data_IF_115793574320
#
_entry.id   IF_115793574320
#
_cell.length_a   1.000
_cell.length_b   1.000
_cell.length_c   1.000
_cell.angle_alpha   90.00
_cell.angle_beta   90.00
_cell.angle_gamma   90.00
#
_symmetry.space_group_name_H-M   'P 1'
#
loop_
_entity.id
_entity.type
_entity.pdbx_description
1 polymer ?
#
# COMPACT_ATOMS: atom_id res chain seq x y z
N UNK A 1 13.37 -14.18 33.97
CA UNK A 1 13.50 -15.26 33.51
C UNK A 1 12.53 -15.06 32.59
N UNK A 2 12.93 -15.47 31.00
CA UNK A 2 11.59 -15.00 30.04
C UNK A 2 11.47 -17.22 30.17
N UNK A 3 10.06 -17.38 29.99
CA UNK A 3 9.53 -18.61 29.84
C UNK A 3 9.79 -19.30 28.77
N UNK A 4 10.24 -20.09 28.63
CA UNK A 4 10.27 -20.78 27.19
C UNK A 4 8.56 -21.85 27.16
N UNK A 5 7.78 -21.40 25.87
CA UNK A 5 6.70 -21.97 25.77
C UNK A 5 6.48 -23.40 26.27
N UNK A 6 5.58 -23.23 27.24
CA UNK A 6 4.11 -24.39 27.60
C UNK A 6 2.79 -24.42 26.51
N UNK A 7 2.81 -25.17 25.72
CA UNK A 7 1.35 -25.59 25.40
C UNK A 7 0.07 -24.70 25.29
N UNK A 8 0.35 -23.73 23.94
CA UNK A 8 -0.66 -23.54 22.74
C UNK A 8 -1.04 -22.45 22.72
N UNK A 9 -0.74 -21.88 21.68
CA UNK A 9 -1.11 -21.86 20.25
C UNK A 9 -0.72 -20.44 19.60
N UNK A 10 0.74 -19.87 19.18
CA UNK A 10 1.12 -19.21 19.08
C UNK A 10 0.56 -18.67 17.14
N UNK A 11 -0.29 -19.42 16.85
CA UNK A 11 -1.20 -19.26 15.54
C UNK A 11 -2.30 -18.61 16.03
N UNK A 12 -2.82 -19.01 16.73
CA UNK A 12 -4.15 -18.71 18.03
C UNK A 12 -4.38 -17.22 18.01
N UNK A 13 -3.20 -16.93 18.92
CA UNK A 13 -2.82 -15.23 19.28
C UNK A 13 -2.38 -14.53 17.93
N UNK A 14 -1.71 -15.05 16.98
CA UNK A 14 -1.63 -14.24 15.89
C UNK A 14 -2.92 -14.01 15.41
N UNK A 15 -3.64 -14.58 14.78
CA UNK A 15 -5.12 -14.77 14.27
C UNK A 15 -5.47 -13.83 15.22
N UNK A 16 -6.04 -13.48 16.66
CA UNK A 16 -6.45 -12.92 17.55
C UNK A 16 -6.05 -11.85 17.77
N UNK A 17 -4.64 -10.84 17.88
CA UNK A 17 -4.17 -9.92 17.60
C UNK A 17 -4.10 -9.40 15.97
N UNK A 18 -4.03 -10.06 15.10
CA UNK A 18 -4.43 -9.87 13.85
C UNK A 18 -5.43 -9.06 13.72
N UNK A 19 -6.97 -9.74 13.59
CA UNK A 19 -8.31 -9.60 13.88
C UNK A 19 -8.65 -8.21 14.84
N UNK A 20 -8.43 -8.12 15.74
CA UNK A 20 -8.49 -7.09 17.03
C UNK A 20 -7.67 -5.95 16.87
N UNK A 21 -6.72 -5.88 15.69
CA UNK A 21 -6.00 -4.89 15.61
C UNK A 21 -6.59 -4.80 13.52
N UNK A 22 -8.12 -4.78 13.27
CA UNK A 22 -8.57 -4.87 12.03
C UNK A 22 -7.79 -5.36 10.83
N UNK A 23 -6.99 -6.22 11.35
CA UNK A 23 -5.86 -6.52 9.71
C UNK A 23 -4.79 -5.66 9.58
N UNK A 24 -4.41 -4.42 10.37
CA UNK A 24 -3.26 -3.83 9.98
C UNK A 24 -1.72 -4.26 10.55
N UNK A 25 -1.46 -5.53 11.37
CA UNK A 25 -0.43 -5.73 11.51
C UNK A 25 0.41 -7.12 10.80
N UNK A 26 1.70 -5.77 10.26
CA UNK A 26 2.49 -7.30 9.50
C UNK A 26 3.30 -7.94 10.68
N UNK A 27 4.29 -8.67 10.32
CA UNK A 27 5.14 -9.34 11.40
C UNK A 27 6.14 -8.17 11.90
N UNK A 28 6.71 -7.34 11.60
CA UNK A 28 7.02 -6.58 12.96
C UNK A 28 6.60 -5.71 13.89
N UNK A 29 4.97 -5.67 13.89
CA UNK A 29 4.14 -4.99 15.13
C UNK A 29 3.34 -6.23 15.80
N UNK A 30 3.42 -7.40 14.90
CA UNK A 30 3.10 -8.48 15.70
C UNK A 30 4.14 -8.93 16.78
N UNK A 31 5.43 -9.02 16.27
CA UNK A 31 6.56 -9.31 17.51
C UNK A 31 6.76 -8.59 18.28
N UNK A 32 6.14 -6.89 18.29
CA UNK A 32 6.07 -6.30 18.99
C UNK A 32 4.95 -6.54 20.63
N UNK A 33 4.08 -6.87 19.67
CA UNK A 33 2.76 -6.88 20.76
C UNK A 33 3.12 -8.70 21.26
N UNK A 34 3.47 -9.31 20.63
CA UNK A 34 3.82 -11.02 21.21
C UNK A 34 5.02 -9.98 22.34
N UNK A 35 5.91 -9.73 22.32
CA UNK A 35 6.80 -9.35 23.38
C UNK A 35 6.05 -8.58 24.66
N UNK A 36 5.05 -7.51 24.28
CA UNK A 36 4.00 -6.90 25.24
C UNK A 36 3.31 -7.99 26.11
N UNK A 37 3.32 -9.73 25.60
CA UNK A 37 2.26 -10.26 25.98
C UNK A 37 3.48 -11.37 26.66
N UNK A 38 4.28 -11.12 27.00
CA UNK A 38 5.28 -11.93 27.19
C UNK A 38 5.26 -13.16 26.06
N UNK A 39 5.03 -13.38 24.72
CA UNK A 39 5.44 -14.03 23.91
C UNK A 39 6.54 -14.14 23.10
N UNK A 40 7.11 -15.02 22.79
CA UNK A 40 8.19 -15.00 22.30
C UNK A 40 8.45 -15.74 20.68
N UNK A 41 8.32 -14.94 20.01
CA UNK A 41 8.28 -15.58 18.50
C UNK A 41 9.40 -14.58 17.38
N UNK A 42 10.25 -15.27 16.49
CA UNK A 42 11.00 -14.49 15.61
C UNK A 42 9.87 -13.93 14.66
N UNK A 43 10.29 -12.92 14.09
CA UNK A 43 9.64 -12.53 13.06
C UNK A 43 9.76 -13.54 11.41
N UNK A 44 10.22 -14.60 11.48
CA UNK A 44 10.14 -15.42 10.41
C UNK A 44 9.10 -16.80 10.90
N UNK A 45 8.98 -16.80 11.77
CA UNK A 45 8.08 -18.14 12.89
C UNK A 45 6.73 -17.04 12.47
N UNK A 46 6.71 -15.84 12.38
CA UNK A 46 5.44 -15.03 12.70
C UNK A 46 5.01 -14.90 11.21
N UNK A 47 5.55 -14.99 10.18
CA UNK A 47 5.17 -14.67 8.47
C UNK A 47 5.15 -15.85 8.40
N UNK A 48 5.16 -17.14 8.47
CA UNK A 48 5.36 -18.73 8.34
C UNK A 48 3.83 -18.58 8.76
N UNK A 49 3.33 -18.58 9.75
CA UNK A 49 2.25 -18.66 10.59
C UNK A 49 1.03 -17.80 9.93
N UNK A 50 1.66 -16.63 9.20
CA UNK A 50 0.41 -15.43 8.98
C UNK A 50 0.42 -15.66 6.89
N UNK A 51 1.77 -16.71 6.24
CA UNK A 51 1.35 -17.70 5.41
C UNK A 51 0.03 -18.69 5.35
N UNK A 52 0.47 -19.64 5.97
CA UNK A 52 -0.18 -20.94 6.41
C UNK A 52 -1.48 -20.63 6.64
N UNK A 53 -1.75 -19.30 7.50
CA UNK A 53 -3.63 -18.80 7.71
C UNK A 53 -4.03 -17.63 6.67
N UNK A 54 -3.01 -17.92 5.43
CA UNK A 54 -3.69 -16.70 4.96
C UNK A 54 -4.18 -14.73 5.41
N UNK A 55 -3.30 -14.62 6.15
CA UNK A 55 -3.01 -12.91 7.36
C UNK A 55 -2.58 -12.48 6.13
N UNK A 56 -2.82 -11.63 5.75
CA UNK A 56 -2.20 -10.25 5.20
C UNK A 56 -3.09 -9.02 5.24
N UNK A 57 -1.48 -8.44 5.62
CA UNK A 57 -1.30 -6.84 5.96
C UNK A 57 -2.27 -5.69 5.43
N UNK A 58 -3.18 -5.01 5.86
CA UNK A 58 -3.63 -4.03 5.00
C UNK A 58 -2.81 -3.24 4.71
N UNK A 59 -1.45 -2.87 4.87
CA UNK A 59 -0.49 -1.94 4.41
C UNK A 59 0.35 -2.56 3.89
N UNK A 60 -0.38 -3.93 3.26
CA UNK A 60 0.16 -4.53 2.33
C UNK A 60 -0.08 -4.30 1.03
N UNK A 61 -1.33 -3.82 1.10
CA UNK A 61 -2.16 -3.63 -0.22
C UNK A 61 -1.99 -2.26 -0.69
N UNK A 62 -1.75 -2.43 -2.07
CA UNK A 62 -1.10 -1.11 -3.04
C UNK A 62 -2.25 -0.46 -2.94
N UNK A 63 -2.34 0.54 -2.34
CA UNK A 63 -3.86 1.90 -2.89
C UNK A 63 -4.25 1.99 -3.76
N UNK A 64 -2.87 2.04 -4.80
CA UNK A 64 -2.92 3.67 -5.68
C UNK A 64 -4.05 2.90 -7.28
N UNK A 65 -5.14 3.09 -6.80
CA UNK A 65 -6.47 3.10 -8.16
C UNK A 65 -6.62 3.47 -9.01
N UNK A 66 -5.76 4.45 -9.92
CA UNK A 66 -6.45 5.27 -11.25
C UNK A 66 -7.35 5.40 -11.52
N UNK A 67 -8.53 5.89 -10.95
CA UNK A 67 -9.56 6.26 -11.32
C UNK A 67 -9.61 6.84 -12.82
N UNK A 68 -10.26 6.08 -13.69
CA UNK A 68 -10.37 6.44 -15.05
C UNK A 68 -11.30 7.25 -15.18
N UNK A 69 -11.44 8.73 -14.65
CA UNK A 69 -12.47 9.82 -15.63
C UNK A 69 -12.52 8.94 -16.71
N UNK A 70 -13.59 10.05 -17.14
CA UNK A 70 -14.49 9.15 -18.75
C UNK A 70 -13.76 10.38 -19.48
N UNK A 71 -13.05 9.91 -20.56
CA UNK A 71 -12.88 10.95 -21.50
C UNK A 71 -13.43 12.21 -21.49
N UNK A 72 -12.89 13.54 -21.33
CA UNK A 72 -13.92 14.67 -21.71
C UNK A 72 -13.64 15.15 -23.26
N UNK A 73 -14.74 14.67 -23.55
CA UNK A 73 -15.55 14.59 -24.89
C UNK A 73 -15.97 16.30 -25.07
N UNK A 74 -16.05 16.88 -24.09
CA UNK A 74 -16.64 18.37 -24.09
C UNK A 74 -15.92 19.01 -25.46
N UNK A 75 -17.09 19.36 -26.37
CA UNK A 75 -16.79 20.20 -27.49
C UNK A 75 -16.21 21.72 -27.27
N UNK A 76 -14.59 21.30 -26.92
CA UNK A 76 -13.85 22.78 -26.69
C UNK A 76 -13.54 23.46 -28.10
N UNK A 77 -13.83 24.63 -28.21
CA UNK A 77 -13.11 25.69 -29.14
C UNK A 77 -11.82 25.77 -29.60
N UNK A 78 -11.28 25.64 -30.89
CA UNK A 78 -9.94 25.86 -30.84
C UNK A 78 -9.92 27.30 -31.42
N UNK A 79 -9.56 28.29 -30.06
CA UNK A 79 -9.76 29.62 -29.98
C UNK A 79 -8.09 29.63 -30.77
N UNK A 80 -7.00 29.02 -30.52
CA UNK A 80 -6.02 29.83 -30.93
C UNK A 80 -5.87 29.08 -32.88
N UNK A 81 -7.04 28.81 -33.17
CA UNK A 81 -6.82 28.11 -34.94
C UNK A 81 -5.86 27.27 -34.89
N UNK A 82 -5.37 26.35 -34.35
CA UNK A 82 -4.09 25.18 -34.32
C UNK A 82 -4.62 24.19 -35.65
N UNK A 83 -3.93 23.59 -36.03
CA UNK A 83 -4.17 22.67 -37.11
C UNK A 83 -3.65 20.93 -35.95
N UNK A 84 -4.64 20.27 -35.92
CA UNK A 84 -4.16 18.79 -34.76
C UNK A 84 -4.17 17.70 -35.85
N UNK A 85 -4.49 17.86 -37.20
CA UNK A 85 -4.38 16.91 -38.25
C UNK A 85 -3.34 16.97 -38.39
N UNK A 86 -2.41 15.62 -38.64
CA UNK A 86 -0.93 15.49 -38.86
C UNK A 86 -1.34 14.31 -39.45
N UNK A 87 -0.39 13.99 -40.78
CA UNK A 87 0.24 12.79 -41.54
C UNK A 87 1.33 12.33 -41.31
N UNK A 88 2.36 13.18 -40.46
CA UNK A 88 3.88 12.78 -40.86
C UNK A 88 4.01 12.64 -39.28
N UNK A 89 4.57 11.74 -38.66
CA UNK A 89 5.14 10.97 -36.90
C UNK A 89 6.18 12.11 -36.49
N UNK A 90 5.86 13.04 -35.51
CA UNK A 90 6.84 13.95 -34.89
C UNK A 90 7.17 15.05 -35.24
N UNK A 91 5.74 15.81 -36.04
CA UNK A 91 6.17 16.99 -36.85
C UNK A 91 5.93 17.75 -35.71
N UNK A 92 4.96 17.94 -34.73
CA UNK A 92 4.77 18.63 -33.53
C UNK A 92 5.07 17.95 -32.15
N UNK A 93 5.49 18.92 -31.39
CA UNK A 93 6.26 18.23 -29.98
C UNK A 93 5.30 19.54 -29.08
N UNK A 94 4.09 18.66 -27.85
CA UNK A 94 3.82 19.28 -27.32
C UNK A 94 4.28 19.30 -25.81
N UNK A 95 4.53 19.91 -24.84
CA UNK A 95 5.38 19.77 -23.67
C UNK A 95 4.04 19.94 -22.79
N UNK A 96 3.92 19.72 -21.66
CA UNK A 96 2.91 19.97 -20.76
C UNK A 96 4.20 20.74 -19.39
N UNK A 97 3.22 21.34 -18.50
CA UNK A 97 4.04 22.06 -17.57
C UNK A 97 3.89 21.07 -16.11
N UNK A 98 4.52 20.69 -15.59
CA UNK A 98 4.56 19.30 -14.06
C UNK A 98 5.12 20.37 -13.12
N UNK A 99 4.20 21.15 -11.82
CA UNK A 99 4.20 21.82 -10.99
C UNK A 99 5.05 20.97 -9.84
N UNK A 100 6.28 21.22 -9.34
CA UNK A 100 6.93 20.50 -8.54
C UNK A 100 7.21 21.40 -7.26
N UNK A 101 5.86 21.02 -6.08
CA UNK A 101 6.52 21.77 -4.54
C UNK A 101 7.92 21.61 -3.94
N UNK A 102 8.39 22.34 -3.90
CA UNK A 102 10.01 22.43 -2.85
C UNK A 102 9.29 22.82 -1.72
N UNK A 103 8.91 21.96 -0.58
CA UNK A 103 9.08 21.99 0.82
C UNK A 103 7.77 23.11 0.81
N UNK A 104 7.92 23.02 2.87
CA UNK A 104 6.77 24.01 3.10
C UNK A 104 8.09 25.42 3.58
N UNK A 105 7.81 26.34 3.27
CA UNK A 105 8.51 27.61 3.85
C UNK A 105 7.94 27.87 5.77
N UNK A 106 9.00 27.74 6.25
CA UNK A 106 8.89 27.93 7.92
C UNK A 106 9.78 29.27 8.12
#
# INVERSE_FOLDING_TARGET
MVQPYENGKPRAAIVEIFHKNRKAYGTRKLKFKFKERGLVATRRRIGRIMKEQGLVSTYTIAQYKPNKTACNEATTKNVLDREFEQTESKRFVVSDLTVVSYGSWQ
#
